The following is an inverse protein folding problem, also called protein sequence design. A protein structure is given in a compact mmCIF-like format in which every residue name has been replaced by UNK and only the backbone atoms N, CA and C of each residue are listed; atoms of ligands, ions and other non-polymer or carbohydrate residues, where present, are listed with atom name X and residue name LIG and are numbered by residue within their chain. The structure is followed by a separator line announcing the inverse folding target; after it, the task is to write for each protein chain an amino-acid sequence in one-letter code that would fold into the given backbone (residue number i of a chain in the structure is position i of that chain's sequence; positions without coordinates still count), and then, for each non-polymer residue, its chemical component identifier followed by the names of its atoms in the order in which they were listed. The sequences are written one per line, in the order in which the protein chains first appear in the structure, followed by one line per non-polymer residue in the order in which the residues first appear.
data_IF_542263773814
#
_entry.id   IF_542263773814
#
_cell.length_a   1.000
_cell.length_b   1.000
_cell.length_c   1.000
_cell.angle_alpha   90.00
_cell.angle_beta   90.00
_cell.angle_gamma   90.00
#
_symmetry.space_group_name_H-M   'P 1'
#
loop_
_entity.id
_entity.type
_entity.pdbx_description
1 polymer ?
#
# COMPACT_ATOMS: atom_id res chain seq x y z
N UNK A 1 -6.30 -20.79 -14.61
CA UNK A 1 -7.32 -19.62 -14.30
C UNK A 1 -7.18 -17.79 -14.60
N UNK A 2 -7.63 -17.59 -15.21
CA UNK A 2 -6.91 -15.97 -14.95
C UNK A 2 -8.48 -15.16 -14.22
N UNK A 3 -7.46 -14.73 -12.69
CA UNK A 3 -7.85 -13.68 -12.33
C UNK A 3 -8.29 -12.69 -12.17
N UNK A 4 -8.80 -11.85 -12.74
CA UNK A 4 -9.06 -10.35 -13.31
C UNK A 4 -8.85 -10.00 -12.25
N UNK A 5 -8.46 -9.06 -11.82
CA UNK A 5 -8.00 -7.78 -10.79
C UNK A 5 -9.14 -6.78 -11.24
N UNK A 6 -9.45 -6.45 -10.23
CA UNK A 6 -10.96 -5.49 -10.01
C UNK A 6 -10.70 -4.17 -9.62
N UNK A 7 -10.93 -3.00 -10.23
CA UNK A 7 -10.61 -1.91 -9.75
C UNK A 7 -10.78 -1.62 -8.64
N UNK A 8 -9.82 -1.24 -7.37
CA UNK A 8 -10.15 -0.97 -5.96
C UNK A 8 -9.74 0.30 -5.63
N UNK A 9 -8.72 0.56 -6.21
CA UNK A 9 -7.66 1.89 -5.91
C UNK A 9 -8.99 3.48 -5.72
N UNK A 10 -9.51 3.49 -6.14
CA UNK A 10 -10.72 4.63 -6.48
C UNK A 10 -11.81 4.62 -5.20
N UNK A 11 -11.74 3.42 -4.40
CA UNK A 11 -12.83 2.84 -3.89
C UNK A 11 -12.47 2.70 -2.31
N UNK A 12 -11.16 2.65 -2.25
CA UNK A 12 -9.90 2.68 -1.09
C UNK A 12 -10.06 4.12 -0.64
N UNK A 13 -9.26 4.42 -1.30
CA UNK A 13 -8.92 6.15 -1.23
C UNK A 13 -10.27 7.25 -0.87
N UNK A 14 -11.10 7.30 -1.46
CA UNK A 14 -12.79 7.53 -1.46
C UNK A 14 -12.97 6.86 0.29
N UNK A 15 -13.02 5.81 0.75
CA UNK A 15 -13.25 5.58 2.00
C UNK A 15 -12.38 6.05 2.82
N UNK A 16 -10.72 6.14 2.28
CA UNK A 16 -10.16 7.02 3.34
C UNK A 16 -10.47 8.08 4.07
N UNK A 17 -10.95 8.95 2.48
CA UNK A 17 -11.19 10.33 2.97
C UNK A 17 -12.93 10.46 3.20
N UNK A 18 -13.78 9.24 3.36
CA UNK A 18 -14.71 9.63 4.02
C UNK A 18 -14.40 9.61 5.46
N UNK A 19 -13.89 8.64 6.31
CA UNK A 19 -13.37 8.08 7.44
C UNK A 19 -12.95 9.45 8.03
N UNK A 20 -11.67 9.91 6.98
CA UNK A 20 -10.83 11.50 8.11
C UNK A 20 -12.36 12.15 8.15
N UNK A 21 -12.95 12.54 7.22
CA UNK A 21 -14.31 13.70 7.63
C UNK A 21 -15.23 13.17 8.19
N UNK A 22 -15.12 12.37 8.92
CA UNK A 22 -16.41 11.42 9.68
C UNK A 22 -15.86 11.69 11.11
N UNK A 23 -14.04 11.28 11.40
CA UNK A 23 -13.11 11.09 13.15
C UNK A 23 -12.46 11.39 12.72
N UNK A 24 -12.19 12.71 11.87
CA UNK A 24 -10.74 13.90 12.13
C UNK A 24 -9.53 13.29 11.94
N UNK A 25 -9.28 11.67 11.98
CA UNK A 25 -8.33 11.05 11.72
C UNK A 25 -7.19 11.20 10.88
N UNK A 26 -5.77 11.36 11.26
CA UNK A 26 -4.81 11.74 10.02
C UNK A 26 -4.94 11.02 8.66
N UNK A 27 -4.38 10.99 7.56
CA UNK A 27 -4.39 10.60 6.14
C UNK A 27 -3.41 9.42 6.42
N UNK A 28 -2.41 9.70 6.86
CA UNK A 28 -1.21 9.19 6.92
C UNK A 28 -1.28 7.73 8.40
N UNK A 29 -2.45 7.64 8.50
CA UNK A 29 -2.58 6.90 9.50
C UNK A 29 -4.01 5.70 9.02
N UNK A 30 -3.95 6.18 7.84
CA UNK A 30 -4.94 5.12 6.95
C UNK A 30 -4.56 3.68 6.26
N UNK A 31 -4.85 2.75 7.21
CA UNK A 31 -4.44 1.43 6.04
C UNK A 31 -5.55 1.70 4.80
N UNK A 32 -4.85 1.03 3.38
CA UNK A 32 -5.03 0.56 2.55
C UNK A 32 -5.44 -0.92 2.29
N UNK A 33 -6.95 -1.10 2.49
CA UNK A 33 -7.10 -2.76 2.26
C UNK A 33 -7.51 -3.15 1.03
N UNK A 34 -7.08 -3.58 -0.43
CA UNK A 34 -7.26 -3.88 -1.47
C UNK A 34 -8.26 -5.16 -1.67
N UNK A 35 -8.46 -5.83 -0.48
CA UNK A 35 -9.58 -6.64 -0.34
C UNK A 35 -9.33 -8.00 -1.85
N UNK A 36 -8.27 -7.73 -2.28
CA UNK A 36 -7.93 -8.51 -3.54
C UNK A 36 -6.43 -8.78 -3.84
N UNK A 37 -5.77 -9.21 -4.98
CA UNK A 37 -4.68 -8.98 -5.66
C UNK A 37 -4.07 -7.81 -5.80
N UNK A 38 -3.44 -7.05 -5.10
CA UNK A 38 -2.74 -6.16 -5.88
C UNK A 38 -1.38 -6.15 -6.91
N UNK A 39 -1.74 -5.54 -7.67
CA UNK A 39 0.10 -5.41 -8.46
C UNK A 39 0.93 -4.37 -8.64
N UNK A 40 1.89 -5.10 -8.17
CA UNK A 40 3.10 -4.25 -7.99
C UNK A 40 3.68 -3.64 -9.28
N UNK A 41 3.97 -2.81 -9.25
CA UNK A 41 4.35 -2.18 -10.93
C UNK A 41 5.58 -1.79 -10.41
N UNK A 42 6.05 -1.52 -9.52
CA UNK A 42 7.68 -0.86 -9.01
C UNK A 42 7.77 -0.78 -7.78
N UNK A 43 8.79 -1.07 -7.62
CA UNK A 43 9.45 -0.56 -5.96
C UNK A 43 10.73 0.79 -5.89
N UNK A 44 10.12 1.80 -4.80
CA UNK A 44 10.60 3.16 -5.27
C UNK A 44 11.67 2.86 -3.67
N UNK A 45 11.57 2.22 -3.15
CA UNK A 45 12.74 2.29 -1.74
C UNK A 45 13.28 0.92 -1.99
N UNK A 46 14.40 0.76 -1.28
CA UNK A 46 14.78 -0.55 -1.49
C UNK A 46 15.15 -0.91 0.38
N UNK A 47 15.56 -2.00 0.78
CA UNK A 47 16.21 -2.18 2.32
C UNK A 47 17.70 -1.46 1.94
N UNK A 48 18.21 -0.63 2.82
CA UNK A 48 19.86 -0.29 3.10
C UNK A 48 20.33 -1.62 3.84
N UNK A 49 21.30 -2.35 2.51
CA UNK A 49 22.23 -3.50 3.43
C UNK A 49 23.46 -3.30 4.44
N UNK A 50 23.64 -1.92 4.72
CA UNK A 50 24.48 -1.18 5.33
C UNK A 50 23.98 -1.22 6.81
N UNK A 51 22.26 -0.79 6.60
CA UNK A 51 22.03 -0.52 8.15
C UNK A 51 20.40 -1.53 8.24
N UNK A 52 20.78 -2.48 8.79
CA UNK A 52 19.50 -3.77 8.71
C UNK A 52 18.46 -3.09 10.26
N UNK A 53 18.41 -2.26 10.83
CA UNK A 53 17.64 -1.59 11.51
C UNK A 53 17.12 -0.24 10.98
N UNK A 54 17.34 -0.02 10.14
CA UNK A 54 16.91 1.32 9.12
C UNK A 54 15.61 0.78 8.54
N UNK A 55 14.34 0.84 8.99
CA UNK A 55 13.31 0.47 9.18
C UNK A 55 12.88 0.05 7.66
N UNK A 56 12.52 -1.03 7.45
CA UNK A 56 12.30 -1.57 5.67
C UNK A 56 10.79 -1.21 5.28
N UNK A 57 10.87 0.28 5.28
CA UNK A 57 9.49 1.26 5.38
C UNK A 57 9.90 1.06 3.41
N UNK A 58 9.10 0.08 2.56
CA UNK A 58 9.05 -0.22 1.08
C UNK A 58 7.67 0.94 0.23
N UNK A 59 8.52 1.97 -0.22
CA UNK A 59 8.07 2.76 -0.98
C UNK A 59 7.70 1.84 -2.23
N UNK A 60 6.21 1.63 -2.85
CA UNK A 60 5.91 0.94 -4.06
C UNK A 60 4.78 1.48 -4.42
N UNK A 61 5.08 1.75 -6.38
CA UNK A 61 3.88 2.22 -6.95
C UNK A 61 2.92 0.75 -7.47
N UNK A 62 1.91 1.16 -6.50
CA UNK A 62 0.65 -0.20 -7.03
C UNK A 62 0.06 0.56 -8.25
N UNK A 63 -0.53 -0.66 -8.98
CA UNK A 63 -1.99 -0.72 -9.59
C UNK A 63 -2.97 -1.25 -9.88
N UNK A 64 -4.26 -0.68 -10.04
CA UNK A 64 -5.09 -1.63 -10.61
C UNK A 64 -5.32 -1.19 -12.03
N UNK A 65 -6.70 -2.14 -12.67
CA UNK A 65 -6.62 -1.63 -13.84
C UNK A 65 -6.76 -0.04 -15.03
N UNK A 66 -7.46 0.67 -13.87
CA UNK A 66 -7.73 2.30 -14.11
C UNK A 66 -6.86 3.05 -13.25
N UNK A 67 -6.37 2.62 -12.13
CA UNK A 67 -5.58 3.69 -11.05
C UNK A 67 -3.86 3.53 -10.92
N UNK A 68 -3.58 4.07 -10.89
CA UNK A 68 -1.87 4.06 -10.31
C UNK A 68 -1.64 4.53 -8.67
N UNK A 69 -1.65 4.11 -7.78
CA UNK A 69 -0.34 5.17 -6.70
C UNK A 69 0.43 4.31 -5.85
N UNK A 70 1.02 5.65 -4.83
CA UNK A 70 1.88 5.46 -4.08
C UNK A 70 1.77 4.96 -3.09
N UNK A 71 2.33 3.71 -2.39
CA UNK A 71 1.82 3.36 -1.51
C UNK A 71 3.03 2.81 -0.66
N UNK A 72 2.71 3.05 0.93
CA UNK A 72 4.07 2.56 1.89
C UNK A 72 3.84 1.36 2.54
N UNK A 73 4.40 0.16 2.34
CA UNK A 73 4.49 -0.86 3.02
C UNK A 73 5.68 -0.54 4.60
N UNK A 74 4.49 -0.53 5.29
CA UNK A 74 5.54 -0.13 7.08
C UNK A 74 6.40 -1.39 7.20
N UNK A 75 7.34 -0.89 7.89
CA UNK A 75 7.76 -2.51 8.17
C UNK A 75 7.81 -3.72 9.15
N UNK A 76 5.93 -3.27 9.90
CA UNK A 76 5.43 -4.65 10.47
C UNK A 76 5.26 -5.61 9.23
N UNK A 77 4.34 -4.73 8.12
CA UNK A 77 3.99 -5.54 7.09
C UNK A 77 5.02 -6.27 6.35
N UNK A 78 6.06 -5.81 6.46
CA UNK A 78 7.49 -6.09 5.33
C UNK A 78 7.87 -7.71 6.25
N UNK A 79 8.35 -7.19 7.45
CA UNK A 79 8.81 -8.30 8.27
C UNK A 79 7.73 -9.62 8.75
N UNK A 80 6.55 -9.28 8.55
CA UNK A 80 5.54 -10.33 8.35
C UNK A 80 5.68 -11.36 7.38
N UNK A 81 6.19 -10.67 5.83
CA UNK A 81 6.64 -11.25 4.93
C UNK A 81 7.74 -12.10 4.77
N UNK A 82 8.73 -11.61 5.03
CA UNK A 82 10.22 -11.98 5.10
C UNK A 82 10.33 -13.37 6.26
N UNK A 83 9.51 -14.14 6.45
CA UNK A 83 9.42 -15.86 7.07
C UNK A 83 8.85 -16.83 6.37
#
# INVERSE_FOLDING_TARGET
MSSTVQPWLRRAVLRLVQQQLADGSDVADLEILPGGPVQVVKFLSFADEHDPEKADDIWAQVSDPEHTALVLFDRTAVQRHQK
#
